data_IF_302674738125
#
_entry.id   IF_302674738125
#
_cell.length_a   1.000
_cell.length_b   1.000
_cell.length_c   1.000
_cell.angle_alpha   90.00
_cell.angle_beta   90.00
_cell.angle_gamma   90.00
#
_symmetry.space_group_name_H-M   'P 1'
#
loop_
_entity.id
_entity.type
_entity.pdbx_description
1 polymer ?
#
# COMPACT_ATOMS: atom_id res chain seq x y z
N UNK A 1 -14.22 18.40 0.69
CA UNK A 1 -13.08 17.05 0.75
C UNK A 1 -13.57 15.82 1.53
N UNK A 2 -14.52 14.66 1.01
CA UNK A 2 -14.22 13.04 1.43
C UNK A 2 -13.59 12.26 1.43
N UNK A 3 -12.19 12.00 2.44
CA UNK A 3 -11.23 11.08 1.99
C UNK A 3 -11.88 10.26 3.11
N UNK A 4 -11.61 8.65 2.46
CA UNK A 4 -11.95 7.76 3.26
C UNK A 4 -10.75 6.89 4.34
N UNK A 5 -9.61 7.05 3.42
CA UNK A 5 -8.37 6.82 3.63
C UNK A 5 -7.38 7.44 2.97
N UNK A 6 -6.06 7.73 3.75
CA UNK A 6 -4.86 8.23 3.06
C UNK A 6 -3.64 7.64 3.57
N UNK A 7 -2.92 7.48 2.87
CA UNK A 7 -1.56 6.88 3.22
C UNK A 7 -0.40 7.55 2.65
N UNK A 8 0.56 7.32 3.97
CA UNK A 8 1.60 8.18 4.15
C UNK A 8 2.85 6.93 3.82
N UNK A 9 3.75 7.22 2.65
CA UNK A 9 4.64 6.43 2.07
C UNK A 9 5.94 6.85 2.10
N UNK A 10 6.67 6.30 2.67
CA UNK A 10 8.88 6.86 2.78
C UNK A 10 9.17 5.81 1.38
N UNK A 11 9.26 6.93 0.94
CA UNK A 11 10.13 6.55 -0.69
C UNK A 11 11.34 6.24 -0.73
N UNK A 12 12.01 6.70 1.02
CA UNK A 12 13.28 6.43 1.59
C UNK A 12 13.90 4.80 1.22
N UNK A 13 14.78 4.38 1.45
CA UNK A 13 15.03 2.79 1.69
C UNK A 13 14.59 1.92 2.41
N UNK A 14 13.84 2.75 3.24
CA UNK A 14 12.91 1.91 4.16
C UNK A 14 11.89 1.15 3.74
N UNK A 15 11.17 2.20 3.08
CA UNK A 15 9.68 1.85 2.07
C UNK A 15 8.86 1.59 2.73
N UNK A 16 8.50 2.02 3.97
CA UNK A 16 7.49 1.90 5.01
C UNK A 16 6.07 2.88 4.59
N UNK A 17 4.63 2.15 4.65
CA UNK A 17 3.83 2.52 4.38
C UNK A 17 2.99 2.68 6.12
N UNK A 18 2.49 3.58 6.05
CA UNK A 18 1.39 4.44 7.38
C UNK A 18 0.29 4.98 7.01
N UNK A 19 -1.02 3.61 6.80
CA UNK A 19 -2.35 3.71 5.88
C UNK A 19 -3.48 4.04 7.38
N UNK A 20 -3.91 5.15 6.86
CA UNK A 20 -4.85 5.56 7.74
C UNK A 20 -6.85 5.69 7.65
N UNK A 21 -7.21 4.66 7.98
CA UNK A 21 -8.80 5.47 7.77
C UNK A 21 -9.20 6.47 8.18
N UNK A 22 -10.11 7.47 7.92
CA UNK A 22 -10.99 8.33 7.97
C UNK A 22 -12.53 7.76 8.84
N UNK A 23 -12.75 7.92 9.88
CA UNK A 23 -13.48 7.36 10.79
C UNK A 23 -13.88 8.48 12.08
N UNK A 24 -15.24 8.46 11.75
CA UNK A 24 -15.79 8.72 13.67
C UNK A 24 -14.90 10.71 13.81
N UNK A 25 -14.73 11.56 12.73
CA UNK A 25 -13.67 12.37 12.82
C UNK A 25 -13.09 12.38 13.34
N UNK A 26 -12.19 11.39 13.17
CA UNK A 26 -10.60 11.10 13.33
C UNK A 26 -9.93 10.16 12.51
N UNK A 27 -8.40 9.82 12.47
CA UNK A 27 -7.96 8.81 11.41
C UNK A 27 -7.31 7.85 12.11
N UNK A 28 -8.01 6.62 11.93
CA UNK A 28 -7.49 5.18 12.47
C UNK A 28 -6.36 4.35 11.76
N UNK A 29 -5.11 4.29 11.99
CA UNK A 29 -4.23 3.54 11.81
C UNK A 29 -5.10 2.16 11.12
N UNK A 30 -4.67 1.79 9.60
CA UNK A 30 -4.62 0.43 8.74
C UNK A 30 -3.81 -0.20 8.57
N UNK A 31 -3.85 -1.88 8.20
CA UNK A 31 -3.01 -2.37 8.03
C UNK A 31 -3.75 -3.07 6.54
N UNK A 32 -5.09 -3.05 6.15
CA UNK A 32 -5.60 -3.50 4.59
C UNK A 32 -6.16 -2.33 4.53
N UNK A 33 -6.27 -2.10 3.16
CA UNK A 33 -6.82 -0.54 2.68
C UNK A 33 -8.60 -1.10 2.63
N UNK A 34 -9.24 -0.32 3.43
CA UNK A 34 -10.82 -0.22 3.17
C UNK A 34 -11.30 0.27 1.82
N UNK A 35 -10.63 0.82 0.74
CA UNK A 35 -10.94 1.26 -0.52
C UNK A 35 -10.83 0.01 -1.44
N UNK A 36 -9.82 -0.96 -0.96
CA UNK A 36 -8.92 -1.73 -2.23
C UNK A 36 -9.17 -3.20 -1.00
N UNK A 37 -10.73 -3.47 -1.14
CA UNK A 37 -10.52 -4.99 -0.33
C UNK A 37 -9.09 -6.14 -0.43
N UNK A 38 -8.94 -6.58 0.13
CA UNK A 38 -7.94 -8.11 0.00
C UNK A 38 -6.40 -7.06 -0.11
N UNK A 39 -6.12 -5.68 -0.25
CA UNK A 39 -4.86 -5.06 -0.29
C UNK A 39 -4.08 -4.84 0.73
N UNK A 40 -3.91 -5.44 1.40
CA UNK A 40 -2.60 -5.57 2.58
C UNK A 40 -1.87 -4.32 2.35
N UNK A 41 -1.13 -3.42 3.14
CA UNK A 41 -0.62 -2.47 2.84
C UNK A 41 0.68 -2.98 2.82
N UNK A 42 1.02 -4.20 3.65
CA UNK A 42 2.16 -4.61 3.90
C UNK A 42 2.74 -4.78 2.47
N UNK A 43 1.99 -5.51 1.40
CA UNK A 43 1.95 -5.82 -0.12
C UNK A 43 2.77 -4.28 -0.32
N UNK A 44 1.97 -3.74 -0.19
CA UNK A 44 2.46 -2.28 -0.76
C UNK A 44 4.15 -1.97 -0.59
N UNK A 45 4.75 -2.14 0.82
CA UNK A 45 5.66 -2.22 0.99
C UNK A 45 7.03 -2.96 0.19
N UNK A 46 6.36 -4.56 -0.17
CA UNK A 46 7.15 -5.56 -0.88
C UNK A 46 7.39 -5.00 -1.98
N UNK A 47 6.40 -4.63 -2.58
CA UNK A 47 6.07 -3.85 -3.87
C UNK A 47 7.12 -2.44 -4.13
N UNK A 48 7.45 -1.38 -3.13
CA UNK A 48 8.28 -0.55 -2.96
C UNK A 48 9.81 -1.47 -2.61
N UNK A 49 9.60 -2.35 -1.61
CA UNK A 49 11.07 -2.96 -1.93
C UNK A 49 11.69 -3.21 -3.38
N UNK A 50 10.74 -4.01 -3.77
CA UNK A 50 11.09 -4.86 -5.25
C UNK A 50 11.87 -3.71 -6.25
N UNK A 51 11.43 -2.47 -6.45
CA UNK A 51 11.20 -1.40 -7.06
C UNK A 51 12.80 -1.12 -6.93
N UNK A 52 13.35 -1.24 -6.18
CA UNK A 52 14.84 -0.89 -6.04
C UNK A 52 15.63 -2.34 -6.19
N UNK A 53 15.18 -3.40 -6.59
CA UNK A 53 15.95 -4.65 -7.27
C UNK A 53 16.10 -5.27 -8.76
N UNK A 54 14.52 -4.40 -8.83
CA UNK A 54 13.67 -5.55 -10.11
C UNK A 54 13.42 -3.69 -11.05
N UNK A 55 13.34 -4.21 -12.31
CA UNK A 55 12.68 -3.21 -12.87
C UNK A 55 11.35 -3.31 -12.84
N UNK A 56 10.31 -1.84 -13.30
CA UNK A 56 8.99 -1.49 -13.36
C UNK A 56 8.21 -2.48 -13.59
N UNK A 57 8.14 -2.58 -15.13
CA UNK A 57 7.42 -4.35 -15.18
C UNK A 57 7.69 -5.29 -15.06
N UNK A 58 8.67 -5.82 -14.36
CA UNK A 58 8.82 -7.29 -13.43
C UNK A 58 7.91 -6.68 -12.07
N UNK A 59 8.43 -5.63 -11.57
CA UNK A 59 7.72 -5.25 -9.99
C UNK A 59 6.03 -5.52 -10.21
N UNK A 60 5.11 -4.75 -11.41
CA UNK A 60 4.03 -4.59 -11.90
C UNK A 60 3.73 -5.65 -12.06
N UNK A 61 4.22 -6.70 -13.00
CA UNK A 61 3.57 -8.21 -12.98
C UNK A 61 3.68 -8.93 -11.96
N UNK A 62 4.53 -8.38 -11.18
CA UNK A 62 4.71 -9.30 -9.78
C UNK A 62 2.84 -9.38 -8.62
N UNK A 63 3.24 -8.11 -8.89
CA UNK A 63 2.37 -7.21 -7.75
C UNK A 63 0.50 -7.69 -7.92
N UNK A 64 0.77 -7.74 -9.50
CA UNK A 64 -0.83 -8.01 -10.32
C UNK A 64 -1.11 -9.39 -10.35
N UNK A 65 -0.07 -10.16 -9.51
CA UNK A 65 -0.43 -11.93 -9.80
C UNK A 65 -0.53 -12.20 -8.69
N UNK A 66 -0.30 -11.08 -7.33
CA UNK A 66 -0.92 -10.99 -6.04
C UNK A 66 -2.17 -11.37 -5.79
N UNK A 67 -2.95 -10.83 -6.69
CA UNK A 67 -4.40 -10.02 -6.80
C UNK A 67 -5.23 -11.43 -7.67
N UNK A 68 -4.67 -12.53 -8.01
CA UNK A 68 -5.21 -13.34 -9.12
C UNK A 68 -4.90 -14.84 -8.52
N UNK A 69 -4.60 -14.69 -7.04
CA UNK A 69 -4.94 -15.94 -5.91
C UNK A 69 -6.31 -16.45 -5.76
#
# INVERSE_FOLDING_TARGET
>A
MNVAEYWIVDATLKAEVIAFAVADGGSKRINESQVLPGFAISLLEEALQRTRKENQTQVYRWLLSQFQK
#
